data_IF_721420162513
#
_entry.id   IF_721420162513
#
_cell.length_a   1.000
_cell.length_b   1.000
_cell.length_c   1.000
_cell.angle_alpha   90.00
_cell.angle_beta   90.00
_cell.angle_gamma   90.00
#
_symmetry.space_group_name_H-M   'P 1'
#
loop_
_entity.id
_entity.type
_entity.pdbx_description
1 polymer ?
#
# COMPACT_ATOMS: atom_id res chain seq x y z
N UNK A 1 9.94 -5.23 -9.55
CA UNK A 1 10.44 -5.55 -8.33
C UNK A 1 9.41 -7.15 -7.92
N UNK A 2 10.17 -7.85 -8.42
CA UNK A 2 9.93 -8.82 -7.80
C UNK A 2 9.97 -8.68 -5.51
N UNK A 3 8.84 -8.66 -4.90
CA UNK A 3 9.50 -8.44 -3.61
C UNK A 3 9.07 -10.43 -3.54
N UNK A 4 10.31 -10.75 -2.27
CA UNK A 4 10.45 -12.10 -2.22
C UNK A 4 9.63 -12.02 -0.98
N UNK A 5 8.80 -13.34 -1.12
CA UNK A 5 7.86 -13.18 0.26
C UNK A 5 8.69 -14.52 1.37
N UNK A 6 9.57 -14.86 0.96
CA UNK A 6 10.81 -15.41 1.78
C UNK A 6 11.49 -14.06 2.78
N UNK A 7 12.09 -13.07 2.01
CA UNK A 7 13.00 -12.15 2.91
C UNK A 7 11.26 -11.40 3.92
N UNK A 8 10.55 -11.03 3.43
CA UNK A 8 9.58 -10.31 3.73
C UNK A 8 8.84 -11.21 4.98
N UNK A 9 9.03 -12.69 5.12
CA UNK A 9 8.28 -13.88 6.45
C UNK A 9 9.66 -13.37 6.94
N UNK A 10 10.83 -13.97 6.74
CA UNK A 10 12.06 -13.91 7.65
C UNK A 10 11.98 -12.31 8.33
N UNK A 11 12.11 -10.97 7.84
CA UNK A 11 12.10 -10.04 8.56
C UNK A 11 10.95 -9.85 9.54
N UNK A 12 9.63 -10.38 9.55
CA UNK A 12 8.47 -9.99 10.16
C UNK A 12 8.70 -11.12 10.91
N UNK A 13 9.66 -12.47 11.08
CA UNK A 13 9.82 -13.46 12.10
C UNK A 13 10.59 -12.65 13.24
N UNK A 14 11.64 -12.04 12.53
CA UNK A 14 12.85 -11.39 13.57
C UNK A 14 11.85 -10.27 14.08
N UNK A 15 11.08 -9.40 13.76
CA UNK A 15 10.44 -8.26 14.02
C UNK A 15 9.25 -8.17 15.38
N UNK A 16 8.71 -9.46 15.31
CA UNK A 16 7.79 -10.12 16.20
C UNK A 16 8.26 -11.64 17.19
N UNK A 17 9.51 -11.76 16.75
CA UNK A 17 9.89 -12.87 17.42
C UNK A 17 9.44 -13.90 17.43
N UNK A 18 8.82 -14.48 15.91
CA UNK A 18 7.80 -15.55 15.75
C UNK A 18 8.87 -16.82 14.83
N UNK A 19 8.29 -17.98 14.81
CA UNK A 19 9.11 -18.43 13.84
C UNK A 19 8.89 -18.28 12.44
N UNK A 20 9.82 -18.36 11.20
CA UNK A 20 9.74 -18.31 10.22
C UNK A 20 8.62 -18.61 9.56
N UNK A 21 8.01 -20.30 9.59
CA UNK A 21 6.85 -20.68 9.43
C UNK A 21 5.35 -20.04 10.06
N UNK A 22 5.27 -19.74 10.91
CA UNK A 22 4.57 -18.94 11.33
C UNK A 22 4.35 -17.43 10.48
N UNK A 23 5.24 -16.68 10.40
CA UNK A 23 5.60 -15.51 9.96
C UNK A 23 5.14 -15.96 8.26
N UNK A 24 5.43 -16.50 7.55
CA UNK A 24 4.57 -17.16 6.31
C UNK A 24 3.64 -16.97 6.23
N UNK A 25 2.69 -17.88 6.55
CA UNK A 25 1.17 -18.11 6.96
C UNK A 25 0.82 -16.73 7.25
N UNK A 26 1.26 -15.86 8.53
CA UNK A 26 0.75 -14.38 8.84
C UNK A 26 0.65 -14.00 7.68
N UNK A 27 1.59 -13.77 6.98
CA UNK A 27 2.05 -12.98 5.86
C UNK A 27 0.93 -13.52 4.47
N UNK A 28 0.95 -14.59 4.68
CA UNK A 28 0.02 -15.34 3.36
C UNK A 28 -1.53 -15.43 3.80
N UNK A 29 -1.97 -14.78 5.25
CA UNK A 29 -3.21 -14.52 5.86
C UNK A 29 -3.55 -12.69 5.34
N UNK A 30 -2.48 -12.46 5.88
CA UNK A 30 -2.42 -10.74 5.68
C UNK A 30 -2.88 -10.51 4.33
N UNK A 31 -1.80 -10.72 2.97
CA UNK A 31 -2.28 -10.54 1.85
C UNK A 31 -3.40 -11.54 0.87
N UNK A 32 -4.02 -12.42 1.51
CA UNK A 32 -5.30 -13.03 1.22
C UNK A 32 -6.40 -12.07 1.74
N UNK A 33 -6.21 -11.91 2.71
CA UNK A 33 -7.37 -10.77 3.37
C UNK A 33 -7.38 -9.59 1.93
N UNK A 34 -5.99 -9.12 1.97
CA UNK A 34 -6.35 -7.86 0.71
C UNK A 34 -7.02 -7.84 -0.31
N UNK A 35 -6.54 -8.83 -0.82
CA UNK A 35 -7.11 -9.52 -2.53
C UNK A 35 -7.90 -10.00 -2.00
N UNK A 36 -8.64 -10.75 -1.09
CA UNK A 36 -10.11 -10.73 -1.03
C UNK A 36 -11.29 -8.95 -0.60
N UNK A 37 -10.45 -8.52 0.51
CA UNK A 37 -11.25 -6.87 0.02
C UNK A 37 -11.35 -6.62 -1.25
N UNK A 38 -10.29 -6.69 -1.83
CA UNK A 38 -9.85 -5.88 -3.20
C UNK A 38 -11.25 -6.57 -4.36
N UNK A 39 -10.90 -7.92 -4.32
CA UNK A 39 -12.01 -8.43 -4.94
C UNK A 39 -13.24 -7.90 -4.95
N UNK A 40 -14.04 -7.45 -3.56
CA UNK A 40 -15.12 -6.90 -3.25
C UNK A 40 -15.31 -5.83 -3.62
N UNK A 41 -14.49 -4.73 -4.26
CA UNK A 41 -14.73 -3.26 -4.35
C UNK A 41 -14.00 -2.60 -3.58
N UNK A 42 -13.90 -3.40 -2.33
CA UNK A 42 -13.36 -2.76 -1.27
C UNK A 42 -12.14 -1.91 -1.37
N UNK A 43 -11.64 -0.69 -0.45
CA UNK A 43 -10.74 0.18 -0.37
C UNK A 43 -10.23 -0.29 0.53
N UNK A 44 -8.52 -0.61 0.35
CA UNK A 44 -7.90 -0.67 1.88
C UNK A 44 -6.40 0.12 1.87
N UNK A 45 -6.75 0.67 2.67
CA UNK A 45 -5.54 1.63 3.27
C UNK A 45 -4.70 0.78 3.80
N UNK A 46 -3.06 1.49 3.92
CA UNK A 46 -2.13 0.45 3.72
C UNK A 46 -1.29 1.69 4.50
N UNK A 47 -0.49 1.83 5.85
CA UNK A 47 -0.20 2.60 6.73
C UNK A 47 1.39 3.31 5.65
N UNK A 48 1.61 4.26 5.65
CA UNK A 48 2.84 4.34 4.82
C UNK A 48 2.99 4.25 3.63
N UNK A 49 2.14 3.42 3.13
CA UNK A 49 2.29 2.81 1.79
C UNK A 49 1.51 3.76 0.79
N UNK A 50 0.20 3.94 0.76
CA UNK A 50 -0.96 4.69 -0.17
C UNK A 50 -2.61 3.93 0.02
N UNK A 51 -2.99 3.63 -0.59
CA UNK A 51 -4.63 3.25 -0.71
C UNK A 51 -4.35 2.50 -1.91
N UNK A 52 -4.96 1.44 -1.43
CA UNK A 52 -5.64 0.27 -2.79
C UNK A 52 -7.16 0.59 -2.64
N UNK A 53 -7.14 -0.16 -4.21
CA UNK A 53 -8.57 0.00 -4.51
C UNK A 53 -8.42 -0.68 -5.87
N UNK A 54 -9.89 -1.32 -5.85
CA UNK A 54 -10.02 -2.32 -7.60
C UNK A 54 -10.58 -1.15 -8.68
N UNK A 55 -10.22 -1.34 -9.42
CA UNK A 55 -10.21 -0.05 -10.62
C UNK A 55 -10.32 -1.29 -11.59
N UNK A 56 -11.28 -1.16 -12.78
CA UNK A 56 -11.84 -2.23 -13.67
C UNK A 56 -11.36 -3.83 -13.57
N UNK A 57 -11.65 -4.05 -12.29
CA UNK A 57 -11.11 -5.94 -11.73
C UNK A 57 -9.40 -5.95 -11.66
N UNK A 58 -8.74 -4.42 -11.45
CA UNK A 58 -7.73 -4.89 -11.17
C UNK A 58 -7.23 -4.00 -10.19
N UNK A 59 -6.25 -4.27 -9.34
CA UNK A 59 -6.02 -3.64 -7.93
C UNK A 59 -5.05 -2.58 -8.18
N UNK A 60 -4.99 -1.10 -7.84
CA UNK A 60 -4.04 -0.03 -8.07
C UNK A 60 -3.88 0.73 -6.80
N UNK A 61 -2.67 0.65 -6.86
CA UNK A 61 -2.19 1.34 -5.50
C UNK A 61 -1.94 2.91 -5.81
N UNK A 62 -3.09 3.82 -5.13
CA UNK A 62 -3.11 5.09 -5.20
C UNK A 62 -2.06 5.60 -4.13
N UNK A 63 -1.24 6.44 -4.54
CA UNK A 63 0.10 6.79 -3.65
C UNK A 63 -0.21 8.42 -3.21
N UNK A 64 -0.68 8.71 -1.60
CA UNK A 64 -0.90 10.14 -1.90
C UNK A 64 0.76 10.86 -2.33
N UNK A 65 0.78 11.46 -3.18
CA UNK A 65 1.25 12.28 -3.80
C UNK A 65 1.06 13.29 -3.32
N UNK A 66 1.50 14.39 -2.10
CA UNK A 66 1.14 15.81 -1.68
C UNK A 66 0.77 16.70 -2.68
N UNK A 67 -0.18 17.24 -3.14
CA UNK A 67 0.13 18.28 -3.94
C UNK A 67 0.44 19.58 -3.26
N UNK A 68 1.35 19.43 -3.45
CA UNK A 68 2.61 20.80 -3.20
C UNK A 68 2.92 21.17 -4.85
N UNK A 69 1.96 21.57 -5.66
CA UNK A 69 2.41 22.19 -6.92
C UNK A 69 1.31 23.28 -7.42
N UNK A 70 0.22 23.28 -7.31
CA UNK A 70 -0.56 23.96 -7.60
C UNK A 70 -1.35 25.33 -7.65
N UNK A 71 -0.87 25.43 -6.05
CA UNK A 71 -1.39 26.67 -5.30
C UNK A 71 -0.55 28.12 -5.57
N UNK A 72 0.62 28.06 -5.84
CA UNK A 72 1.81 28.87 -5.92
C UNK A 72 1.98 30.01 -7.45
N UNK A 73 0.89 29.19 -8.39
CA UNK A 73 1.17 30.17 -9.97
C UNK A 73 -0.17 31.26 -10.20
N UNK A 74 -0.94 31.08 -9.46
CA UNK A 74 -2.05 32.12 -9.39
C UNK A 74 -1.99 33.43 -8.96
N UNK A 75 -1.04 33.49 -7.87
CA UNK A 75 -0.50 35.16 -7.34
C UNK A 75 0.07 36.13 -7.72
N UNK A 76 0.75 35.93 -9.34
CA UNK A 76 1.53 37.01 -9.95
C UNK A 76 0.58 37.86 -10.98
N UNK A 77 -0.62 37.51 -11.44
CA UNK A 77 -1.71 38.27 -12.45
C UNK A 77 -2.20 39.44 -12.17
N UNK A 78 -2.26 40.07 -10.73
CA UNK A 78 -2.52 41.06 -9.85
C UNK A 78 -1.89 42.17 -9.24
N UNK A 79 -0.74 42.55 -9.34
CA UNK A 79 0.05 43.62 -9.53
C UNK A 79 -0.23 44.29 -10.51
N UNK A 80 -0.74 45.06 -11.32
CA UNK A 80 -0.75 46.55 -12.15
C UNK A 80 -0.38 47.42 -11.59
#
# INVERSE_FOLDING_TARGET
MRMDKELLARQLASLRQISPSQAADELDQAVHHILKKLRRGQTVSLPGIGTLRSADGKPVLQHRRKRRAAAQRRKRSSRG
#
